data_IF_327318786695
#
_entry.id   IF_327318786695
#
_cell.length_a   1.000
_cell.length_b   1.000
_cell.length_c   1.000
_cell.angle_alpha   90.00
_cell.angle_beta   90.00
_cell.angle_gamma   90.00
#
_symmetry.space_group_name_H-M   'P 1'
#
loop_
_entity.id
_entity.type
_entity.pdbx_description
1 polymer ?
#
# COMPACT_ATOMS: atom_id res chain seq x y z
N UNK A 1 -24.81 74.42 7.86
CA UNK A 1 -23.54 74.14 7.20
C UNK A 1 -22.53 73.34 7.71
N UNK A 2 -22.22 73.31 9.13
CA UNK A 2 -20.72 72.66 9.63
C UNK A 2 -21.13 71.49 9.84
N UNK A 3 -22.76 71.19 9.84
CA UNK A 3 -23.16 69.30 10.40
C UNK A 3 -23.02 68.48 9.44
N UNK A 4 -23.41 69.70 8.03
CA UNK A 4 -23.28 68.81 6.83
C UNK A 4 -22.09 68.29 6.15
N UNK A 5 -21.15 68.72 6.37
CA UNK A 5 -19.80 68.70 6.12
C UNK A 5 -19.09 67.31 6.92
N UNK A 6 -19.68 67.64 8.19
CA UNK A 6 -19.43 66.32 9.57
C UNK A 6 -19.96 65.41 8.81
N UNK A 7 -21.25 65.07 8.38
CA UNK A 7 -21.52 64.10 7.70
C UNK A 7 -21.05 63.32 6.45
N UNK A 8 -20.88 63.82 5.80
CA UNK A 8 -19.80 63.68 4.18
C UNK A 8 -18.41 63.33 4.79
N UNK A 9 -17.59 63.52 6.03
CA UNK A 9 -16.46 63.36 6.37
C UNK A 9 -16.77 62.14 6.83
N UNK A 10 -17.54 61.67 7.52
CA UNK A 10 -18.07 60.47 8.31
C UNK A 10 -17.97 59.23 7.02
N UNK A 11 -19.08 59.62 6.18
CA UNK A 11 -19.29 58.90 5.56
C UNK A 11 -18.33 58.30 4.48
N UNK A 12 -17.23 59.47 4.25
CA UNK A 12 -15.71 58.98 3.35
C UNK A 12 -15.07 58.48 4.10
N UNK A 13 -14.96 58.78 5.37
CA UNK A 13 -14.27 57.68 6.54
C UNK A 13 -14.46 55.96 6.44
N UNK A 14 -16.19 55.99 6.52
CA UNK A 14 -16.78 55.09 6.44
C UNK A 14 -16.22 54.03 4.36
N UNK A 15 -16.41 54.65 4.03
CA UNK A 15 -16.12 54.16 2.97
C UNK A 15 -14.18 53.90 2.66
N UNK A 16 -13.42 54.45 2.99
CA UNK A 16 -12.19 54.61 3.02
C UNK A 16 -12.10 52.95 4.01
N UNK A 17 -12.79 52.97 5.24
CA UNK A 17 -11.99 52.01 6.11
C UNK A 17 -12.92 50.41 5.83
N UNK A 18 -13.92 50.60 4.23
CA UNK A 18 -14.46 49.58 3.89
C UNK A 18 -13.70 48.89 2.77
N UNK A 19 -13.01 49.89 2.04
CA UNK A 19 -12.07 49.91 1.27
C UNK A 19 -10.74 48.89 1.56
N UNK A 20 -10.51 49.90 2.88
CA UNK A 20 -9.26 48.80 3.29
C UNK A 20 -9.63 47.28 4.21
N UNK A 21 -10.58 47.37 4.60
CA UNK A 21 -11.33 45.68 4.93
C UNK A 21 -11.38 44.90 3.42
N UNK A 22 -11.98 45.23 2.55
CA UNK A 22 -11.80 44.89 0.86
C UNK A 22 -10.40 44.17 0.56
N UNK A 23 -9.68 44.89 0.54
CA UNK A 23 -7.96 44.67 0.29
C UNK A 23 -7.49 44.21 1.34
N UNK A 24 -7.80 44.04 2.66
CA UNK A 24 -7.35 42.84 3.72
C UNK A 24 -7.76 41.58 3.41
N UNK A 25 -9.03 41.52 2.92
CA UNK A 25 -9.69 40.02 3.10
C UNK A 25 -9.45 39.44 1.88
N UNK A 26 -9.08 40.00 1.09
CA UNK A 26 -8.53 39.66 -0.81
C UNK A 26 -7.15 38.91 -0.22
N UNK A 27 -6.31 40.14 -0.31
CA UNK A 27 -4.84 39.88 0.49
C UNK A 27 -4.91 38.20 1.34
N UNK A 28 -5.82 38.31 2.30
CA UNK A 28 -5.61 37.01 3.13
C UNK A 28 -6.40 36.05 2.70
N UNK A 29 -7.89 35.79 2.01
CA UNK A 29 -7.73 34.79 1.13
C UNK A 29 -6.64 34.19 -0.18
N UNK A 30 -5.86 35.34 -0.57
CA UNK A 30 -4.99 34.69 -1.43
C UNK A 30 -3.49 34.02 -0.62
N UNK A 31 -2.81 34.39 0.45
CA UNK A 31 -2.01 33.81 1.45
C UNK A 31 -2.85 32.32 1.68
N UNK A 32 -3.97 32.27 1.82
CA UNK A 32 -4.06 30.96 2.68
C UNK A 32 -4.11 30.20 1.35
N UNK A 33 -4.48 30.29 0.22
CA UNK A 33 -4.64 29.83 -1.66
C UNK A 33 -3.28 29.19 -1.32
N UNK A 34 -2.47 30.52 -1.28
CA UNK A 34 -0.98 30.21 -2.13
C UNK A 34 -0.19 28.75 -0.84
N UNK A 35 -0.48 28.84 0.19
CA UNK A 35 -0.19 27.65 1.41
C UNK A 35 -0.50 26.75 0.90
N UNK A 36 -2.17 26.44 0.91
CA UNK A 36 -3.07 25.34 0.63
C UNK A 36 -1.97 24.79 -0.92
N UNK A 37 -2.38 25.52 -1.90
CA UNK A 37 -1.02 24.99 -3.21
C UNK A 37 0.22 24.51 -2.87
N UNK A 38 0.99 25.26 -2.34
CA UNK A 38 2.37 24.94 -1.26
C UNK A 38 2.37 23.37 -1.34
N UNK A 39 1.16 23.33 0.17
CA UNK A 39 1.14 21.97 0.65
C UNK A 39 0.75 20.86 -0.16
N UNK A 40 -0.41 20.63 -0.85
CA UNK A 40 -0.34 19.98 -1.75
C UNK A 40 0.57 19.39 -3.05
N UNK A 41 1.53 20.76 -3.18
CA UNK A 41 2.83 20.21 -4.13
C UNK A 41 3.62 19.73 -3.43
N UNK A 42 3.58 19.84 -2.33
CA UNK A 42 4.65 18.84 -1.17
C UNK A 42 4.40 17.63 -1.01
N UNK A 43 2.98 17.36 -0.80
CA UNK A 43 2.07 16.38 -0.36
C UNK A 43 2.37 15.19 -2.12
N UNK A 44 2.35 15.79 -3.01
CA UNK A 44 2.34 15.12 -4.57
C UNK A 44 3.66 14.53 -4.66
N UNK A 45 4.71 15.76 -4.82
CA UNK A 45 6.14 15.22 -4.09
C UNK A 45 6.40 13.91 -3.87
N UNK A 46 6.21 14.23 -2.55
CA UNK A 46 6.44 12.88 -1.48
C UNK A 46 5.47 11.31 -1.75
N UNK A 47 4.62 11.64 -2.31
CA UNK A 47 3.59 10.53 -2.85
C UNK A 47 4.43 10.16 -4.42
N UNK A 48 4.88 10.91 -5.34
CA UNK A 48 5.99 10.45 -6.14
C UNK A 48 7.08 9.65 -5.86
N UNK A 49 7.54 10.07 -4.86
CA UNK A 49 9.09 9.35 -4.49
C UNK A 49 8.36 8.13 -4.06
N UNK A 50 7.84 7.76 -3.00
CA UNK A 50 7.16 6.93 -2.70
C UNK A 50 7.07 6.01 -3.25
N UNK A 51 6.06 6.30 -4.65
CA UNK A 51 5.54 4.98 -5.78
C UNK A 51 6.56 4.83 -6.68
N UNK A 52 7.87 5.98 -7.24
CA UNK A 52 9.14 5.31 -7.75
C UNK A 52 9.70 4.37 -6.87
N UNK A 53 9.86 4.19 -5.46
CA UNK A 53 10.74 3.41 -4.53
C UNK A 53 10.33 2.02 -4.27
N UNK A 54 8.56 2.16 -4.56
CA UNK A 54 8.08 0.92 -4.45
C UNK A 54 7.74 0.76 -5.69
N UNK A 55 8.09 1.05 -6.97
CA UNK A 55 8.16 0.33 -8.18
C UNK A 55 9.96 -0.12 -8.80
N UNK A 56 10.82 0.26 -7.81
CA UNK A 56 12.03 -0.53 -7.62
C UNK A 56 12.07 -2.11 -7.12
N UNK A 57 11.39 -1.82 -5.69
CA UNK A 57 11.23 -3.15 -4.55
C UNK A 57 10.03 -3.88 -5.56
N UNK A 58 8.85 -3.51 -5.90
CA UNK A 58 8.14 -4.56 -7.21
C UNK A 58 9.27 -5.07 -8.27
N UNK A 59 9.49 -4.11 -9.02
CA UNK A 59 10.73 -4.92 -10.01
C UNK A 59 11.57 -5.80 -9.35
N UNK A 60 12.27 -5.76 -8.13
CA UNK A 60 13.04 -6.12 -7.56
C UNK A 60 12.01 -7.42 -7.05
N UNK A 61 11.13 -8.20 -6.45
CA UNK A 61 10.30 -9.12 -6.56
C UNK A 61 9.80 -9.97 -7.25
N UNK A 62 10.12 -9.39 -8.32
CA UNK A 62 9.66 -10.30 -9.57
C UNK A 62 10.18 -10.59 -10.42
N UNK A 63 12.07 -10.44 -10.00
CA UNK A 63 13.03 -10.78 -10.33
C UNK A 63 13.09 -12.56 -10.21
N UNK A 64 13.30 -13.00 -10.90
CA UNK A 64 13.52 -14.34 -10.45
C UNK A 64 15.22 -15.15 -9.40
N UNK A 65 15.99 -14.36 -8.81
CA UNK A 65 16.46 -14.20 -7.88
C UNK A 65 15.81 -14.08 -6.89
N UNK A 66 14.75 -13.21 -7.08
CA UNK A 66 13.77 -13.43 -5.15
C UNK A 66 13.17 -13.79 -4.94
N UNK A 67 12.66 -14.56 -6.33
CA UNK A 67 11.94 -15.89 -6.28
C UNK A 67 12.36 -17.15 -5.54
N UNK A 68 13.49 -17.28 -6.49
CA UNK A 68 14.57 -18.42 -5.81
C UNK A 68 14.97 -17.91 -4.56
N UNK A 69 15.41 -17.18 -4.01
CA UNK A 69 16.10 -16.68 -2.84
C UNK A 69 14.38 -17.06 -1.38
N UNK A 70 13.58 -16.62 -2.08
CA UNK A 70 12.03 -16.77 -1.35
C UNK A 70 11.91 -18.62 -1.22
N UNK A 71 12.14 -19.11 -2.04
CA UNK A 71 11.67 -20.26 -2.58
C UNK A 71 12.75 -21.21 -1.26
N UNK A 72 13.61 -20.83 -1.53
CA UNK A 72 15.23 -21.49 -0.43
C UNK A 72 14.56 -21.36 0.47
N UNK A 73 14.28 -19.97 1.54
CA UNK A 73 14.56 -19.15 2.62
C UNK A 73 13.21 -20.10 2.89
N UNK A 74 11.52 -20.19 2.09
CA UNK A 74 10.66 -20.65 2.89
C UNK A 74 9.92 -21.92 2.76
N UNK A 75 10.39 -22.11 1.45
CA UNK A 75 9.64 -23.76 1.13
C UNK A 75 10.99 -24.93 1.10
N UNK A 76 12.03 -24.36 1.17
CA UNK A 76 12.94 -25.28 1.54
C UNK A 76 13.25 -25.57 -0.21
N UNK A 77 13.48 -25.39 -1.13
CA UNK A 77 13.31 -25.80 -2.40
C UNK A 77 14.77 -25.41 -2.68
N UNK A 78 15.85 -26.39 -3.19
CA UNK A 78 16.86 -26.59 -3.59
C UNK A 78 17.18 -26.92 -5.22
N UNK A 79 17.83 -25.88 -6.06
CA UNK A 79 18.31 -26.73 -7.17
C UNK A 79 19.09 -27.87 -7.51
N UNK A 80 19.17 -28.84 -8.11
CA UNK A 80 19.63 -29.89 -8.46
C UNK A 80 21.14 -29.15 -8.23
N UNK A 81 21.68 -30.01 -7.46
CA UNK A 81 23.32 -29.37 -7.41
C UNK A 81 23.72 -28.85 -6.31
N UNK A 82 23.05 -27.96 -5.27
CA UNK A 82 22.97 -26.78 -5.03
C UNK A 82 22.47 -27.48 -3.41
N UNK A 83 24.11 -27.02 -2.27
CA UNK A 83 23.79 -26.57 -1.30
C UNK A 83 23.30 -25.91 -0.31
N UNK A 84 22.27 -25.92 0.21
CA UNK A 84 21.64 -25.00 0.95
C UNK A 84 21.91 -25.24 2.15
N UNK A 85 22.29 -24.22 3.41
CA UNK A 85 22.99 -24.11 4.41
C UNK A 85 22.16 -23.50 5.31
N UNK A 86 21.32 -23.81 6.18
CA UNK A 86 19.88 -22.57 6.92
C UNK A 86 21.32 -22.93 8.77
N UNK A 87 22.10 -21.72 8.91
CA UNK A 87 22.38 -21.32 10.18
C UNK A 87 20.99 -20.87 10.81
N UNK A 88 20.71 -22.28 11.79
CA UNK A 88 19.36 -21.66 12.65
C UNK A 88 19.66 -22.32 14.22
N UNK A 89 19.58 -21.32 15.30
CA UNK A 89 18.92 -22.00 16.74
C UNK A 89 18.68 -23.66 16.90
N UNK A 90 18.56 -24.17 17.79
CA UNK A 90 17.70 -25.12 18.04
C UNK A 90 16.56 -25.43 18.02
N UNK A 91 15.85 -24.44 18.72
CA UNK A 91 14.23 -24.42 18.28
C UNK A 91 13.85 -24.08 17.04
N UNK A 92 14.74 -23.42 16.18
CA UNK A 92 13.89 -23.29 15.09
C UNK A 92 14.40 -24.76 14.37
N UNK A 93 15.50 -25.32 14.08
CA UNK A 93 15.50 -26.69 13.48
C UNK A 93 14.40 -27.76 13.73
N UNK A 94 13.85 -27.62 14.72
CA UNK A 94 13.26 -28.94 14.31
C UNK A 94 11.64 -28.21 13.53
N UNK A 95 10.94 -27.18 13.56
CA UNK A 95 10.34 -26.66 12.30
C UNK A 95 10.80 -27.22 10.77
N UNK A 96 11.92 -26.67 10.32
CA UNK A 96 12.66 -27.30 9.65
C UNK A 96 12.83 -28.55 9.11
N UNK A 97 13.41 -29.56 10.11
CA UNK A 97 13.38 -30.87 10.31
C UNK A 97 11.58 -31.47 9.87
N UNK A 98 10.85 -30.69 10.47
CA UNK A 98 9.47 -31.56 9.79
C UNK A 98 8.87 -31.16 8.26
N UNK A 99 9.37 -30.16 7.42
CA UNK A 99 9.35 -29.67 6.24
C UNK A 99 10.47 -30.86 5.64
N UNK A 100 11.46 -30.98 5.81
CA UNK A 100 12.48 -31.73 4.55
C UNK A 100 11.62 -33.26 4.80
N UNK A 101 11.47 -33.65 5.95
CA UNK A 101 10.89 -35.51 5.72
C UNK A 101 9.44 -35.31 4.96
N UNK A 102 8.72 -34.45 4.64
CA UNK A 102 7.87 -34.22 4.02
C UNK A 102 7.73 -34.32 2.57
N UNK A 103 9.08 -33.94 2.01
CA UNK A 103 9.43 -33.87 0.67
C UNK A 103 9.99 -35.22 0.10
N UNK A 104 10.59 -36.10 1.29
CA UNK A 104 11.33 -37.24 0.83
C UNK A 104 10.55 -38.75 0.40
N UNK A 105 9.37 -38.26 1.50
CA UNK A 105 8.46 -39.81 1.56
C UNK A 105 7.63 -39.92 0.29
N UNK A 106 7.40 -38.84 -0.72
CA UNK A 106 6.45 -38.80 -1.70
C UNK A 106 7.16 -39.69 -3.39
N UNK A 107 8.03 -40.23 -3.33
CA UNK A 107 8.41 -40.69 -4.88
C UNK A 107 7.25 -41.99 -4.65
N UNK A 108 6.25 -41.70 -4.50
CA UNK A 108 5.37 -42.93 -5.31
C UNK A 108 3.69 -42.02 -5.99
N UNK A 109 3.89 -42.38 -7.08
CA UNK A 109 3.22 -41.78 -8.19
C UNK A 109 1.36 -41.53 -8.00
N UNK A 110 1.03 -41.06 -7.46
CA UNK A 110 -0.25 -40.72 -6.60
C UNK A 110 -0.85 -39.09 -7.15
N UNK A 111 -1.55 -39.59 -8.26
CA UNK A 111 -2.54 -38.15 -8.51
C UNK A 111 -2.95 -37.73 -7.54
N UNK A 112 -2.55 -36.63 -6.69
CA UNK A 112 -3.02 -35.82 -5.69
C UNK A 112 -4.16 -34.80 -6.51
N UNK A 113 -5.34 -35.84 -6.37
CA UNK A 113 -6.42 -34.55 -7.40
C UNK A 113 -6.97 -33.90 -5.69
N UNK A 114 -6.85 -32.48 -6.14
CA UNK A 114 -7.20 -31.48 -5.52
C UNK A 114 -8.48 -32.08 -4.94
N UNK A 115 -8.97 -31.92 -3.73
CA UNK A 115 -10.21 -31.68 -2.97
C UNK A 115 -11.85 -31.44 -4.21
N UNK A 116 -11.16 -30.02 -4.90
CA UNK A 116 -11.82 -29.42 -5.45
C UNK A 116 -11.89 -29.56 -6.75
N UNK A 117 -11.15 -30.97 -7.03
CA UNK A 117 -11.08 -31.21 -8.66
C UNK A 117 -12.32 -31.82 -9.49
N UNK A 118 -13.09 -31.83 -8.68
CA UNK A 118 -14.24 -32.45 -9.45
C UNK A 118 -15.30 -31.52 -9.00
N UNK A 119 -15.10 -30.24 -9.00
CA UNK A 119 -16.43 -29.47 -8.47
C UNK A 119 -16.61 -28.52 -9.57
N UNK A 120 -17.72 -27.80 -9.33
CA UNK A 120 -17.66 -27.08 -10.63
C UNK A 120 -17.46 -25.38 -9.99
N UNK A 121 -17.63 -24.33 -10.98
CA UNK A 121 -16.90 -22.96 -10.54
C UNK A 121 -17.55 -22.52 -8.80
N UNK A 122 -19.15 -22.98 -9.15
CA UNK A 122 -19.42 -21.76 -7.98
C UNK A 122 -19.15 -23.09 -6.50
N UNK A 123 -19.45 -24.25 -7.10
CA UNK A 123 -19.30 -25.20 -5.97
C UNK A 123 -17.49 -24.72 -5.01
N UNK A 124 -16.80 -24.48 -5.95
CA UNK A 124 -15.22 -24.21 -5.04
C UNK A 124 -15.78 -23.04 -4.80
N UNK A 125 -16.30 -21.55 -5.06
CA UNK A 125 -16.55 -20.93 -4.39
C UNK A 125 -16.88 -20.80 -2.84
N UNK A 126 -18.18 -21.78 -2.73
CA UNK A 126 -18.56 -22.09 -1.63
C UNK A 126 -18.32 -23.05 -1.10
N UNK A 127 -16.68 -23.93 -1.18
CA UNK A 127 -16.20 -25.05 -0.26
C UNK A 127 -15.01 -24.20 0.59
N UNK A 128 -14.45 -22.36 -0.74
CA UNK A 128 -13.70 -21.80 0.20
C UNK A 128 -13.95 -20.88 0.29
N UNK A 129 -15.38 -20.47 0.89
CA UNK A 129 -15.67 -19.63 1.75
C UNK A 129 -16.20 -20.52 3.26
N UNK A 130 -16.79 -21.84 2.79
CA UNK A 130 -17.83 -22.05 3.99
C UNK A 130 -16.79 -22.78 4.46
N UNK A 131 -16.04 -23.94 3.97
CA UNK A 131 -15.15 -24.82 3.95
C UNK A 131 -15.88 -26.11 4.12
N UNK A 132 -16.94 -26.22 3.40
CA UNK A 132 -18.16 -27.17 3.53
C UNK A 132 -18.49 -27.96 2.27
N UNK A 133 -18.58 -29.18 2.28
CA UNK A 133 -18.41 -29.77 0.86
C UNK A 133 -20.07 -30.17 0.65
N UNK A 134 -20.46 -29.38 -0.58
CA UNK A 134 -21.86 -29.15 -1.25
C UNK A 134 -21.63 -30.72 -2.51
N UNK A 135 -21.42 -31.35 -2.33
CA UNK A 135 -21.72 -32.31 -3.39
C UNK A 135 -23.00 -33.31 -2.77
N UNK A 136 -23.94 -33.64 -4.16
CA UNK A 136 -25.07 -34.41 -3.66
C UNK A 136 -23.89 -35.95 -3.98
#
# INVERSE_FOLDING_TARGET
MRKQYQYILVWLSLIILYILYLIFSFKYIDIQKDISIDDIGKDIWRRKITIESKKDYLSYINTLAYKDKTAKSSQNKKNPWEEVVFIVTKDELEQYKKLDVQGQMNTDNRDVKWPTYWMSNWQKWIYYILKDDIRD
#
